data_IF_594283347163
#
_entry.id   IF_594283347163
#
_cell.length_a   1.000
_cell.length_b   1.000
_cell.length_c   1.000
_cell.angle_alpha   90.00
_cell.angle_beta   90.00
_cell.angle_gamma   90.00
#
_symmetry.space_group_name_H-M   'P 1'
#
loop_
_entity.id
_entity.type
_entity.pdbx_description
1 polymer ?
#
# COMPACT_ATOMS: atom_id res chain seq x y z
N UNK A 1 -48.16 13.33 17.86
CA UNK A 1 -46.42 13.96 18.40
C UNK A 1 -45.55 12.37 18.26
N UNK A 2 -45.10 12.54 17.39
CA UNK A 2 -44.21 11.08 16.94
C UNK A 2 -42.70 11.48 16.86
N UNK A 3 -41.94 11.58 17.62
CA UNK A 3 -40.53 11.84 17.42
C UNK A 3 -40.05 10.67 17.87
N UNK A 4 -39.37 10.12 16.11
CA UNK A 4 -38.83 8.73 15.83
C UNK A 4 -37.76 9.50 15.41
N UNK A 5 -36.80 9.11 16.63
CA UNK A 5 -35.82 8.29 16.67
C UNK A 5 -34.64 8.24 15.28
N UNK A 6 -33.84 9.74 14.46
CA UNK A 6 -32.68 9.96 14.08
C UNK A 6 -31.19 9.24 14.72
N UNK A 7 -31.50 8.22 15.70
CA UNK A 7 -30.50 8.49 16.47
C UNK A 7 -29.69 6.75 16.41
N UNK A 8 -30.33 6.17 15.52
CA UNK A 8 -29.45 4.87 15.18
C UNK A 8 -28.93 3.87 14.27
N UNK A 9 -28.27 5.45 13.02
CA UNK A 9 -27.17 5.06 12.09
C UNK A 9 -26.06 5.16 12.73
N UNK A 10 -25.45 5.82 13.70
CA UNK A 10 -23.96 5.97 13.83
C UNK A 10 -23.27 5.37 14.48
N UNK A 11 -23.97 4.02 15.26
CA UNK A 11 -22.83 2.88 15.85
C UNK A 11 -22.45 2.23 14.95
N UNK A 12 -23.35 1.62 13.98
CA UNK A 12 -22.77 0.59 12.90
C UNK A 12 -21.35 1.15 11.95
N UNK A 13 -21.52 2.20 11.74
CA UNK A 13 -20.99 2.68 10.51
C UNK A 13 -19.17 3.21 11.06
N UNK A 14 -19.76 3.30 12.62
CA UNK A 14 -18.16 3.09 13.44
C UNK A 14 -17.70 1.99 13.44
N UNK A 15 -18.15 0.80 13.43
CA UNK A 15 -17.55 -0.18 13.81
C UNK A 15 -17.09 -0.72 12.39
N UNK A 16 -17.71 -0.58 11.68
CA UNK A 16 -16.72 -0.55 10.12
C UNK A 16 -16.21 -0.89 9.94
N UNK A 17 -15.60 0.94 10.14
CA UNK A 17 -14.72 2.17 9.96
C UNK A 17 -13.57 1.58 10.82
N UNK A 18 -14.06 0.55 11.82
CA UNK A 18 -13.45 0.83 12.79
C UNK A 18 -12.19 -0.91 12.62
N UNK A 19 -13.45 -2.07 11.85
CA UNK A 19 -12.93 -2.98 11.51
C UNK A 19 -11.58 -3.09 9.87
N UNK A 20 -12.15 -2.05 9.13
CA UNK A 20 -11.15 -1.73 8.35
C UNK A 20 -10.20 -1.03 8.53
N UNK A 21 -9.70 -0.18 9.18
CA UNK A 21 -8.95 0.55 9.78
C UNK A 21 -7.72 -1.05 10.16
N UNK A 22 -8.24 -2.20 11.05
CA UNK A 22 -7.63 -2.77 11.32
C UNK A 22 -7.23 -3.80 10.85
N UNK A 23 -8.18 -4.08 9.69
CA UNK A 23 -7.53 -4.77 8.24
C UNK A 23 -6.59 -4.59 7.62
N UNK A 24 -6.69 -2.77 7.34
CA UNK A 24 -5.51 -2.54 6.97
C UNK A 24 -4.15 -2.32 7.65
N UNK A 25 -3.92 -2.10 8.94
CA UNK A 25 -3.00 -2.13 9.48
C UNK A 25 -2.16 -3.13 9.55
N UNK A 26 -3.28 -4.77 9.67
CA UNK A 26 -2.26 -5.81 9.33
C UNK A 26 -1.46 -6.13 8.20
N UNK A 27 -2.04 -5.21 7.37
CA UNK A 27 -0.81 -4.97 5.84
C UNK A 27 -0.06 -4.13 5.98
N UNK A 28 -0.53 -2.83 6.53
CA UNK A 28 0.92 -1.94 6.92
C UNK A 28 1.72 -2.51 8.12
N UNK A 29 1.61 -3.17 8.77
CA UNK A 29 2.55 -3.92 9.55
C UNK A 29 3.63 -5.02 8.86
N UNK A 30 3.06 -5.34 7.97
CA UNK A 30 3.63 -6.48 7.04
C UNK A 30 4.62 -5.68 6.29
N UNK A 31 4.03 -5.01 5.92
CA UNK A 31 5.19 -3.64 4.47
C UNK A 31 6.16 -3.00 5.72
N UNK A 32 5.89 -2.84 6.40
CA UNK A 32 6.92 -2.39 7.53
C UNK A 32 7.92 -3.16 8.24
N UNK A 33 7.34 -4.11 8.40
CA UNK A 33 8.12 -5.90 8.83
C UNK A 33 9.51 -5.87 7.75
N UNK A 34 8.90 -6.21 6.27
CA UNK A 34 9.17 -5.94 5.44
C UNK A 34 10.45 -5.10 4.78
N UNK A 35 10.35 -3.97 5.28
CA UNK A 35 11.29 -2.66 4.76
C UNK A 35 12.26 -2.46 6.28
N UNK A 36 12.03 -2.97 7.04
CA UNK A 36 13.04 -3.53 8.10
C UNK A 36 13.92 -4.70 7.41
N UNK A 37 13.51 -5.37 7.27
CA UNK A 37 14.26 -6.97 6.48
C UNK A 37 14.99 -6.28 5.58
N UNK A 38 14.41 -5.35 4.23
CA UNK A 38 15.04 -4.87 3.55
C UNK A 38 16.63 -4.00 3.83
N UNK A 39 16.23 -2.87 4.60
CA UNK A 39 17.35 -2.24 5.48
C UNK A 39 18.29 -3.30 5.95
N UNK A 40 18.07 -4.08 6.82
CA UNK A 40 19.10 -5.28 6.90
C UNK A 40 19.92 -6.03 6.61
N UNK A 41 19.38 -6.00 5.53
CA UNK A 41 19.99 -6.98 4.19
C UNK A 41 20.85 -5.63 3.59
N UNK A 42 20.45 -4.36 3.27
CA UNK A 42 21.28 -3.33 2.24
C UNK A 42 22.77 -3.07 3.52
N UNK A 43 22.05 -3.09 4.46
CA UNK A 43 23.19 -2.89 5.71
C UNK A 43 24.19 -3.69 5.80
N UNK A 44 23.80 -5.07 5.71
CA UNK A 44 24.96 -6.21 5.64
C UNK A 44 25.74 -6.14 4.66
N UNK A 45 25.10 -5.99 2.90
CA UNK A 45 25.66 -6.10 2.09
C UNK A 45 26.72 -4.63 1.73
N UNK A 46 26.49 -3.64 2.88
CA UNK A 46 27.47 -2.47 3.25
C UNK A 46 28.39 -2.67 3.51
N UNK A 47 28.11 -3.49 5.07
CA UNK A 47 29.18 -4.14 5.88
C UNK A 47 30.39 -4.92 5.14
N UNK A 48 29.59 -6.14 4.27
CA UNK A 48 30.22 -6.96 3.66
C UNK A 48 31.60 -6.04 2.56
N UNK A 49 31.08 -5.28 1.52
CA UNK A 49 31.48 -5.04 0.96
C UNK A 49 32.77 -3.83 1.42
N UNK A 50 32.51 -3.17 2.54
CA UNK A 50 34.00 -2.78 3.33
C UNK A 50 34.99 -4.18 3.97
N UNK A 51 34.56 -5.24 3.97
CA UNK A 51 35.55 -6.18 4.53
C UNK A 51 36.03 -6.68 3.73
N UNK A 52 35.93 -6.77 2.31
CA UNK A 52 36.22 -7.41 1.28
C UNK A 52 37.56 -6.63 0.73
N UNK A 53 37.49 -5.09 0.95
CA UNK A 53 38.46 -4.20 0.62
C UNK A 53 40.36 -4.48 1.09
N UNK A 54 40.07 -6.02 2.06
CA UNK A 54 41.58 -6.45 2.90
C UNK A 54 42.57 -7.05 1.31
N UNK A 55 41.96 -7.32 0.30
CA UNK A 55 42.57 -8.09 -0.46
C UNK A 55 42.88 -7.41 -1.61
N UNK A 56 43.83 -7.07 -2.13
CA UNK A 56 44.39 -6.07 -3.16
C UNK A 56 43.96 -7.04 -4.38
N UNK A 57 42.99 -6.36 -5.21
CA UNK A 57 43.47 -6.49 -6.99
C UNK A 57 43.09 -4.90 -7.38
N UNK A 58 43.32 -4.22 -8.23
CA UNK A 58 42.54 -2.45 -8.23
C UNK A 58 41.52 -2.82 -8.84
N UNK A 59 40.88 -4.11 -9.88
CA UNK A 59 39.79 -4.10 -10.70
C UNK A 59 38.35 -4.46 -9.15
N UNK A 60 39.27 -4.78 -8.15
CA UNK A 60 37.72 -5.11 -7.08
C UNK A 60 37.92 -3.83 -6.52
N UNK A 61 38.64 -2.83 -6.45
CA UNK A 61 37.97 -1.44 -5.81
C UNK A 61 36.97 -0.59 -6.60
N UNK A 62 36.72 -0.64 -7.88
CA UNK A 62 35.52 -0.27 -8.29
C UNK A 62 34.25 -0.88 -7.80
N UNK A 63 34.25 -1.97 -8.00
CA UNK A 63 33.29 -2.82 -7.87
C UNK A 63 32.96 -2.71 -6.51
N UNK A 64 33.84 -2.87 -5.45
CA UNK A 64 33.33 -2.48 -4.41
C UNK A 64 32.49 -0.94 -4.12
N UNK A 65 33.43 0.03 -4.26
CA UNK A 65 32.73 0.99 -4.20
C UNK A 65 31.57 1.38 -4.93
N UNK A 66 31.30 0.36 -6.13
CA UNK A 66 30.03 0.72 -6.93
C UNK A 66 28.84 0.17 -5.94
N UNK A 67 29.09 -0.96 -5.08
CA UNK A 67 28.32 -1.94 -4.11
C UNK A 67 28.02 -1.13 -3.33
N UNK A 68 28.76 -0.35 -1.72
CA UNK A 68 28.69 0.35 -1.22
C UNK A 68 27.61 1.29 -1.42
N UNK A 69 28.60 2.48 -2.48
CA UNK A 69 27.24 3.08 -2.85
C UNK A 69 25.80 2.58 -3.04
N UNK A 70 25.68 1.91 -4.06
CA UNK A 70 24.12 1.42 -4.54
C UNK A 70 23.45 0.77 -3.03
N UNK A 71 24.16 0.32 -2.09
CA UNK A 71 23.91 0.00 -0.62
C UNK A 71 23.26 1.08 0.14
N UNK A 72 24.34 1.92 -0.10
CA UNK A 72 23.90 3.26 0.64
C UNK A 72 22.95 4.10 0.49
N UNK A 73 22.63 4.18 -0.90
CA UNK A 73 21.51 4.68 -1.87
C UNK A 73 20.42 3.89 -1.18
N UNK A 74 20.26 2.89 -1.35
CA UNK A 74 19.47 1.86 -0.84
C UNK A 74 18.68 2.23 0.48
N UNK A 75 19.47 1.99 1.44
CA UNK A 75 19.33 2.65 2.71
C UNK A 75 18.48 3.63 3.19
N UNK A 76 19.22 4.95 2.42
CA UNK A 76 18.70 6.37 2.14
C UNK A 76 17.36 6.57 1.79
N UNK A 77 16.93 5.66 0.74
CA UNK A 77 15.50 5.50 -0.05
C UNK A 77 14.99 4.52 1.30
N UNK A 78 15.26 3.60 1.80
CA UNK A 78 14.02 2.94 2.65
C UNK A 78 14.13 3.61 4.07
N UNK A 79 14.90 4.64 4.47
CA UNK A 79 14.90 5.13 5.49
C UNK A 79 13.90 6.50 5.54
N UNK A 80 14.37 7.14 4.29
CA UNK A 80 13.23 8.33 3.71
C UNK A 80 11.80 8.10 3.19
N UNK A 81 11.21 6.74 3.77
CA UNK A 81 10.19 6.05 3.51
C UNK A 81 9.60 5.52 4.36
N UNK A 82 10.05 6.01 5.52
CA UNK A 82 9.21 5.58 6.61
C UNK A 82 8.10 6.23 7.02
N UNK A 83 8.33 7.45 6.91
CA UNK A 83 6.91 8.40 6.80
C UNK A 83 5.70 8.39 6.10
N UNK A 84 4.43 7.74 6.31
CA UNK A 84 3.47 7.54 5.21
C UNK A 84 3.94 6.71 3.61
N UNK A 85 4.61 5.51 4.07
CA UNK A 85 5.13 4.58 3.40
C UNK A 85 3.93 3.97 2.20
N UNK A 86 2.70 3.65 3.05
CA UNK A 86 1.46 3.12 2.23
C UNK A 86 0.28 3.96 2.41
N UNK A 87 0.09 4.54 1.32
CA UNK A 87 -1.05 5.62 1.35
C UNK A 87 -2.15 5.33 0.42
N UNK A 88 -2.45 4.32 -0.20
CA UNK A 88 -3.52 3.74 -1.29
C UNK A 88 -3.54 1.89 -1.54
N UNK A 89 -4.76 1.42 -1.75
CA UNK A 89 -5.19 0.15 -2.09
C UNK A 89 -6.17 0.55 -3.67
N UNK A 90 -6.17 -0.44 -4.36
CA UNK A 90 -7.28 -1.01 -5.20
C UNK A 90 -7.21 -2.31 -5.26
N UNK A 91 -8.52 -2.54 -5.30
CA UNK A 91 -9.47 -3.55 -5.69
C UNK A 91 -10.20 -3.34 -7.38
N UNK A 92 -9.24 -4.74 -7.62
CA UNK A 92 -9.24 -4.55 -9.34
C UNK A 92 -10.77 -5.41 -9.64
N UNK A 93 -11.57 -5.49 -10.51
CA UNK A 93 -12.11 -6.07 -11.46
C UNK A 93 -11.26 -7.99 -11.31
N UNK A 94 -12.29 -8.63 -10.96
CA UNK A 94 -11.00 -10.49 -11.27
C UNK A 94 -11.19 -10.47 -12.75
N UNK A 95 -11.53 -9.91 -13.57
CA UNK A 95 -11.15 -10.28 -15.14
C UNK A 95 -9.65 -9.70 -15.45
N UNK A 96 -9.41 -8.79 -14.42
CA UNK A 96 -8.15 -8.01 -14.08
C UNK A 96 -6.91 -8.29 -13.22
N UNK A 97 -8.02 -8.64 -11.93
CA UNK A 97 -7.18 -9.53 -10.88
C UNK A 97 -6.78 -10.80 -11.00
N UNK A 98 -7.04 -11.69 -11.70
CA UNK A 98 -6.76 -12.91 -11.80
C UNK A 98 -6.77 -13.65 -10.45
N UNK A 99 -7.41 -13.26 -9.55
CA UNK A 99 -7.55 -13.68 -7.85
C UNK A 99 -6.01 -13.56 -7.50
N UNK A 100 -5.26 -12.50 -7.71
CA UNK A 100 -4.19 -11.64 -7.20
C UNK A 100 -4.13 -10.96 -5.79
N UNK A 101 -5.77 -10.44 -5.50
CA UNK A 101 -5.90 -9.93 -4.66
C UNK A 101 -5.87 -8.36 -4.93
N UNK A 102 -5.88 -7.47 -3.72
CA UNK A 102 -5.62 -6.17 -3.65
C UNK A 102 -4.27 -5.78 -4.17
N UNK A 103 -4.01 -4.22 -4.76
CA UNK A 103 -2.90 -3.73 -4.95
C UNK A 103 -2.73 -2.79 -4.11
N UNK A 104 -1.63 -2.67 -3.36
CA UNK A 104 -0.95 -1.52 -2.72
C UNK A 104 -0.14 -0.99 -3.33
N UNK A 105 -0.29 0.80 -2.88
CA UNK A 105 0.39 1.97 -3.49
C UNK A 105 0.74 2.61 -2.43
N UNK A 106 2.47 2.56 -2.54
CA UNK A 106 3.02 3.28 -1.44
C UNK A 106 4.48 4.43 -2.44
N UNK A 107 5.08 4.64 -1.30
CA UNK A 107 6.36 5.65 -1.92
C UNK A 107 7.52 4.89 -2.39
N UNK A 108 7.27 3.67 -1.98
CA UNK A 108 8.84 2.71 -2.47
C UNK A 108 7.87 1.46 -2.87
N UNK A 109 8.40 1.09 -4.07
CA UNK A 109 8.56 -0.61 -4.64
C UNK A 109 8.44 -1.62 -3.18
N UNK A 110 8.17 -2.62 -2.50
CA UNK A 110 8.78 -3.56 -1.65
C UNK A 110 8.29 -4.50 -2.81
N UNK A 111 9.24 -5.98 -2.37
CA UNK A 111 8.91 -7.17 -2.62
C UNK A 111 9.01 -7.79 -1.54
N UNK A 112 8.11 -8.69 -1.42
CA UNK A 112 8.47 -10.12 -0.30
C UNK A 112 9.23 -10.70 -0.36
N UNK A 113 9.34 -11.94 0.49
CA UNK A 113 10.39 -13.20 0.39
C UNK A 113 10.35 -13.84 -0.60
N UNK A 114 9.48 -13.93 -1.20
CA UNK A 114 9.08 -14.96 -2.40
C UNK A 114 9.41 -13.75 -3.89
N UNK A 115 9.46 -12.90 -3.23
CA UNK A 115 9.63 -11.41 -5.07
C UNK A 115 8.42 -11.03 -5.31
N UNK A 116 7.54 -11.57 -5.01
CA UNK A 116 6.21 -11.15 -5.11
C UNK A 116 6.17 -9.31 -4.66
N UNK A 117 5.38 -8.86 -5.15
CA UNK A 117 5.13 -7.38 -5.44
C UNK A 117 3.95 -7.24 -3.96
N UNK A 118 4.74 -6.84 -2.54
CA UNK A 118 3.60 -6.01 -1.77
C UNK A 118 3.69 -4.75 -1.88
N UNK A 119 4.31 -3.99 -2.51
CA UNK A 119 3.97 -2.83 -2.61
C UNK A 119 4.40 -2.26 -4.05
N UNK A 120 3.44 -1.48 -4.55
CA UNK A 120 3.89 -0.45 -5.70
C UNK A 120 4.16 0.70 -6.05
N UNK A 121 5.54 0.97 -5.91
CA UNK A 121 6.06 2.42 -6.18
C UNK A 121 4.99 3.42 -6.73
N UNK A 122 4.70 4.50 -6.50
CA UNK A 122 3.31 5.28 -7.19
C UNK A 122 4.10 6.03 -8.81
N UNK A 123 5.43 6.16 -8.13
CA UNK A 123 5.69 6.29 -9.83
C UNK A 123 5.67 5.49 -10.97
N UNK A 124 5.16 4.19 -10.66
CA UNK A 124 5.92 3.03 -11.56
C UNK A 124 4.67 3.01 -12.22
N UNK A 125 4.27 2.92 -13.89
CA UNK A 125 3.36 2.79 -14.84
C UNK A 125 1.77 1.94 -14.33
N UNK A 126 2.00 0.76 -13.41
CA UNK A 126 0.96 0.11 -12.66
C UNK A 126 0.34 0.88 -11.59
N UNK A 127 0.82 1.74 -11.22
CA UNK A 127 0.20 2.39 -10.07
C UNK A 127 -0.52 3.68 -10.60
N UNK A 128 -0.14 4.02 -12.22
CA UNK A 128 -1.39 4.98 -12.85
C UNK A 128 -2.82 5.11 -12.37
N UNK A 129 -3.39 3.77 -12.56
CA UNK A 129 -4.68 3.97 -12.67
C UNK A 129 -5.42 4.12 -11.38
N UNK A 130 -4.76 4.59 -10.02
CA UNK A 130 -4.55 4.95 -8.55
C UNK A 130 -4.83 6.66 -8.72
N UNK A 131 -4.51 7.05 -9.79
CA UNK A 131 -4.68 8.86 -9.91
C UNK A 131 -5.47 8.93 -10.88
N UNK A 132 -5.74 7.66 -12.32
CA UNK A 132 -6.51 8.39 -13.44
C UNK A 132 -7.82 7.43 -13.63
N UNK A 133 -7.76 6.61 -13.07
CA UNK A 133 -9.38 5.81 -12.73
C UNK A 133 -10.24 6.68 -12.11
N UNK A 134 -11.27 6.93 -12.67
CA UNK A 134 -12.53 7.41 -12.43
C UNK A 134 -13.63 7.01 -12.61
N UNK A 135 -14.90 7.68 -12.17
CA UNK A 135 -16.02 6.72 -12.40
C UNK A 135 -16.15 6.40 -13.78
N UNK A 136 -16.75 7.58 -14.58
CA UNK A 136 -16.46 7.73 -16.38
C UNK A 136 -15.40 6.87 -16.60
N UNK A 137 -14.61 6.15 -16.54
CA UNK A 137 -13.51 5.61 -16.69
C UNK A 137 -12.81 4.86 -15.75
N UNK A 138 -13.24 3.72 -14.77
CA UNK A 138 -12.72 2.83 -14.23
C UNK A 138 -11.76 1.93 -14.43
N UNK A 139 -11.51 2.12 -15.58
CA UNK A 139 -10.29 1.16 -15.91
C UNK A 139 -9.77 -0.02 -15.44
N UNK A 140 -11.06 -0.64 -14.78
CA UNK A 140 -11.02 -1.93 -13.89
C UNK A 140 -10.32 -1.94 -12.53
N UNK A 141 -10.66 -0.43 -11.85
CA UNK A 141 -10.98 -0.19 -10.63
C UNK A 141 -11.92 -0.51 -9.89
N UNK A 142 -12.56 -1.10 -9.05
CA UNK A 142 -13.82 -1.76 -8.54
C UNK A 142 -13.87 -0.36 -7.20
N UNK A 143 -12.87 -0.40 -6.31
CA UNK A 143 -12.42 0.56 -5.47
C UNK A 143 -11.28 1.13 -5.14
N UNK A 144 -11.12 2.34 -5.23
CA UNK A 144 -9.94 2.91 -4.47
C UNK A 144 -10.55 3.23 -3.37
N UNK A 145 -9.24 3.00 -2.03
CA UNK A 145 -9.08 3.18 -0.97
C UNK A 145 -7.96 4.02 -0.48
N UNK A 146 -7.69 5.55 -0.10
CA UNK A 146 -6.65 5.96 0.66
C UNK A 146 -6.66 5.68 2.06
N UNK A 147 -5.32 5.30 2.62
CA UNK A 147 -4.93 5.01 3.66
C UNK A 147 -4.32 6.29 4.55
N UNK A 148 -4.64 6.80 5.29
CA UNK A 148 -4.13 7.56 6.30
C UNK A 148 -3.30 7.11 7.18
N UNK A 149 -1.99 7.45 6.97
CA UNK A 149 -0.85 6.73 8.18
C UNK A 149 -0.37 7.85 9.20
N UNK A 150 0.08 7.41 9.82
CA UNK A 150 1.47 8.20 10.43
C UNK A 150 2.18 7.09 11.17
N UNK A 151 3.22 7.48 10.83
CA UNK A 151 3.93 6.59 10.45
C UNK A 151 3.59 4.97 10.34
N UNK A 152 3.93 4.34 11.11
CA UNK A 152 2.99 2.85 10.71
C UNK A 152 1.60 2.62 10.99
N UNK A 153 1.15 3.32 11.70
CA UNK A 153 -0.26 3.65 12.36
C UNK A 153 -1.52 3.96 11.42
N UNK A 154 -2.45 3.00 10.62
CA UNK A 154 -3.20 3.67 9.96
C UNK A 154 -4.34 3.96 11.42
N UNK A 155 -4.48 5.76 10.60
CA UNK A 155 -5.23 6.72 11.43
C UNK A 155 -6.79 6.60 10.90
N UNK A 156 -7.00 6.10 9.14
CA UNK A 156 -8.12 6.29 8.81
C UNK A 156 -7.91 5.34 7.59
N UNK A 157 -9.17 5.55 6.54
CA UNK A 157 -9.32 4.98 5.45
C UNK A 157 -10.35 6.10 4.76
N UNK A 158 -10.52 5.66 3.63
CA UNK A 158 -11.47 6.40 2.74
C UNK A 158 -11.48 5.82 1.24
N UNK A 159 -12.73 5.33 1.01
CA UNK A 159 -13.28 4.70 -0.36
C UNK A 159 -14.12 5.42 -1.33
N UNK A 160 -13.64 5.50 -2.43
CA UNK A 160 -14.21 6.12 -3.81
C UNK A 160 -14.54 4.51 -4.53
N UNK A 161 -15.79 4.44 -4.48
CA UNK A 161 -15.97 3.32 -5.15
C UNK A 161 -16.09 3.74 -6.82
N UNK A 162 -15.05 3.20 -7.50
CA UNK A 162 -15.05 3.61 -9.15
C UNK A 162 -16.39 2.76 -10.36
N UNK A 163 -16.49 1.97 -10.13
CA UNK A 163 -17.18 0.65 -10.74
C UNK A 163 -18.21 0.24 -9.57
N UNK A 164 -19.72 0.46 -9.16
CA UNK A 164 -20.60 -0.05 -8.57
C UNK A 164 -21.26 -1.44 -8.93
N UNK A 165 -20.81 -1.74 -10.99
CA UNK A 165 -21.52 -2.65 -11.35
C UNK A 165 -20.70 -3.93 -11.24
N UNK A 166 -19.24 -4.01 -10.98
CA UNK A 166 -18.72 -5.02 -11.11
C UNK A 166 -19.01 -6.36 -10.16
N UNK A 167 -18.73 -7.36 -10.56
CA UNK A 167 -19.42 -8.48 -9.05
C UNK A 167 -18.98 -8.20 -8.20
N UNK A 168 -17.61 -7.78 -8.06
CA UNK A 168 -17.16 -7.72 -6.57
C UNK A 168 -17.39 -6.70 -5.73
N UNK A 169 -18.27 -5.31 -6.59
CA UNK A 169 -18.22 -4.57 -5.56
C UNK A 169 -19.54 -4.45 -4.45
N UNK A 170 -20.13 -5.94 -5.06
CA UNK A 170 -21.12 -6.26 -3.52
C UNK A 170 -20.64 -6.69 -2.25
N UNK A 171 -19.32 -7.54 -2.23
CA UNK A 171 -19.15 -7.95 -1.28
C UNK A 171 -17.79 -7.27 -0.40
N UNK A 172 -17.52 -5.62 -0.90
CA UNK A 172 -16.74 -4.66 -0.27
C UNK A 172 -17.13 -3.94 0.90
N UNK A 173 -16.82 -4.10 2.02
CA UNK A 173 -17.24 -2.90 2.89
C UNK A 173 -16.34 -1.83 2.76
N UNK A 174 -17.37 -0.61 1.95
CA UNK A 174 -17.00 0.55 1.92
C UNK A 174 -16.80 1.80 3.24
N UNK A 175 -15.95 2.77 3.74
CA UNK A 175 -16.07 3.59 4.27
C UNK A 175 -15.81 4.90 3.93
N UNK A 176 -16.42 5.97 4.23
CA UNK A 176 -16.36 7.35 4.06
C UNK A 176 -17.81 7.56 2.92
N UNK A 177 -17.14 8.82 2.43
CA UNK A 177 -18.85 9.71 1.74
C UNK A 177 -19.63 8.55 0.66
N UNK A 178 -18.41 7.84 -0.29
CA UNK A 178 -18.67 6.79 -1.32
C UNK A 178 -19.82 5.67 -0.32
N UNK A 179 -19.82 5.04 0.72
CA UNK A 179 -20.56 4.34 1.51
C UNK A 179 -22.12 4.54 1.46
N UNK A 180 -21.77 6.01 1.40
CA UNK A 180 -23.70 6.86 2.18
C UNK A 180 -24.34 6.66 0.75
N UNK A 181 -24.04 7.09 -0.56
CA UNK A 181 -24.26 6.79 -1.92
C UNK A 181 -24.69 5.22 -2.09
N UNK A 182 -23.60 4.50 -1.95
CA UNK A 182 -24.19 2.89 -2.60
C UNK A 182 -24.90 2.37 -1.48
N UNK A 183 -25.52 2.96 -0.15
CA UNK A 183 -26.23 2.50 0.47
C UNK A 183 -27.71 2.94 0.09
N UNK A 184 -27.82 3.98 -0.47
CA UNK A 184 -28.99 4.93 -1.05
C UNK A 184 -29.22 4.57 -1.87
N UNK A 185 -28.34 3.37 -3.08
CA UNK A 185 -28.90 3.14 -4.20
C UNK A 185 -29.59 1.68 -4.40
N UNK A 186 -29.34 1.10 -3.30
CA UNK A 186 -30.29 -0.37 -2.74
C UNK A 186 -31.85 0.01 -2.05
#
# INVERSE_FOLDING_TARGET
MNHGSLDQIAPATEDVAGQEIAHEQQFVDRVYRQLDLSTRNAEALAREGYGRGSLGHEGGLVERDAMVFQAAKRIATLNAAHEGLVFGRLDLDESISRGDGPRYVGRIGLRDEHRDSLLIDWRAPAAAVFYQATAAEPQGVVRRRVLRCVGASVTGVEDDLLDPEAESAADLPIVGEGALMAQLSR
#
